data_IF_780836499276
#
_entry.id   IF_780836499276
#
_cell.length_a   1.000
_cell.length_b   1.000
_cell.length_c   1.000
_cell.angle_alpha   90.00
_cell.angle_beta   90.00
_cell.angle_gamma   90.00
#
_symmetry.space_group_name_H-M   'P 1'
#
loop_
_entity.id
_entity.type
_entity.pdbx_description
1 polymer ?
#
# COMPACT_ATOMS: atom_id res chain seq x y z
N UNK A 1 -27.19 -2.31 16.43
CA UNK A 1 -25.80 -2.24 16.66
C UNK A 1 -24.66 -1.40 15.82
N UNK A 2 -23.84 -0.89 16.00
CA UNK A 2 -22.49 -0.25 15.12
C UNK A 2 -22.17 -1.36 14.82
N UNK A 3 -21.67 -1.74 13.52
CA UNK A 3 -20.39 -2.47 13.23
C UNK A 3 -19.27 -1.28 12.25
N UNK A 4 -18.36 -1.24 12.94
CA UNK A 4 -17.67 -0.79 12.41
C UNK A 4 -16.37 -1.65 11.42
N UNK A 5 -16.60 -0.95 10.58
CA UNK A 5 -15.76 -1.84 9.41
C UNK A 5 -14.41 -0.33 9.10
N UNK A 6 -12.85 -0.89 8.77
CA UNK A 6 -11.86 -0.38 8.26
C UNK A 6 -12.42 0.90 7.30
N UNK A 7 -13.48 1.67 6.79
CA UNK A 7 -13.86 2.61 6.17
C UNK A 7 -15.45 2.92 5.78
N UNK A 8 -16.27 2.35 6.76
CA UNK A 8 -17.43 3.19 7.01
C UNK A 8 -18.28 2.39 7.81
N UNK A 9 -18.54 3.43 9.14
CA UNK A 9 -19.61 2.88 10.24
C UNK A 9 -20.62 2.67 9.56
N UNK A 10 -21.27 1.45 9.71
CA UNK A 10 -22.40 0.59 9.57
C UNK A 10 -23.67 0.77 10.81
N UNK A 11 -24.55 1.97 10.50
CA UNK A 11 -25.56 1.89 11.64
C UNK A 11 -27.02 0.99 10.95
N UNK A 12 -27.83 0.58 11.87
CA UNK A 12 -29.04 0.20 11.88
C UNK A 12 -29.93 0.24 10.55
N UNK A 13 -29.99 1.53 10.09
CA UNK A 13 -30.85 2.00 8.82
C UNK A 13 -30.14 1.30 7.37
N UNK A 14 -28.53 1.63 8.02
CA UNK A 14 -27.87 0.90 6.22
C UNK A 14 -27.86 -0.13 6.30
N UNK A 15 -27.82 -0.80 7.45
CA UNK A 15 -28.01 -2.48 7.42
C UNK A 15 -29.26 -3.47 7.13
N UNK A 16 -30.01 -2.62 7.12
CA UNK A 16 -31.24 -2.60 6.20
C UNK A 16 -31.20 -2.88 4.38
N UNK A 17 -30.55 -1.75 4.30
CA UNK A 17 -30.55 -1.41 3.04
C UNK A 17 -29.02 -1.98 1.95
N UNK A 18 -29.70 -3.56 1.71
CA UNK A 18 -28.65 -4.60 1.06
C UNK A 18 -27.81 -3.83 -0.30
N UNK A 19 -28.77 -3.06 -0.43
CA UNK A 19 -28.10 -2.34 -1.80
C UNK A 19 -26.81 -1.63 -1.59
N UNK A 20 -27.60 -0.34 -0.51
CA UNK A 20 -26.39 0.66 -0.26
C UNK A 20 -25.04 -0.23 0.81
N UNK A 21 -24.95 -1.50 1.31
CA UNK A 21 -24.16 -1.87 1.84
C UNK A 21 -23.39 -2.77 0.84
N UNK A 22 -23.88 -3.24 -0.23
CA UNK A 22 -23.19 -3.98 -0.96
C UNK A 22 -22.16 -2.96 -2.20
N UNK A 23 -23.22 -1.42 -2.11
CA UNK A 23 -22.21 -0.75 -2.92
C UNK A 23 -20.99 -0.06 -1.69
N UNK A 24 -21.18 0.18 -0.76
CA UNK A 24 -20.16 0.05 0.30
C UNK A 24 -19.04 -0.64 0.09
N UNK A 25 -19.48 -1.60 0.69
CA UNK A 25 -18.32 -3.07 0.42
C UNK A 25 -17.71 -3.40 -0.69
N UNK A 26 -18.09 -3.26 -1.96
CA UNK A 26 -17.59 -2.55 -2.84
C UNK A 26 -16.39 -1.61 -3.32
N UNK A 27 -16.92 -0.25 -2.26
CA UNK A 27 -16.05 0.49 -2.25
C UNK A 27 -14.89 0.71 -1.74
N UNK A 28 -15.24 -0.24 -0.54
CA UNK A 28 -14.44 -0.78 0.10
C UNK A 28 -13.14 -0.91 0.02
N UNK A 29 -13.49 -1.81 -0.47
CA UNK A 29 -13.08 -3.13 -1.78
C UNK A 29 -11.70 -2.42 -2.53
N UNK A 30 -12.31 -1.76 -3.84
CA UNK A 30 -12.01 -0.83 -4.54
C UNK A 30 -11.14 -0.03 -3.75
N UNK A 31 -11.52 0.14 -2.69
CA UNK A 31 -9.97 1.88 -2.05
C UNK A 31 -8.99 0.67 -1.66
N UNK A 32 -9.17 -0.19 -0.95
CA UNK A 32 -8.18 -1.01 -0.33
C UNK A 32 -7.24 -1.91 -1.22
N UNK A 33 -7.89 -2.26 -2.62
CA UNK A 33 -6.80 -2.46 -3.54
C UNK A 33 -6.36 -1.78 -4.24
N UNK A 34 -7.21 -0.21 -4.10
CA UNK A 34 -6.02 0.67 -4.86
C UNK A 34 -4.87 1.06 -3.90
N UNK A 35 -5.19 1.14 -2.76
CA UNK A 35 -4.11 1.45 -1.36
C UNK A 35 -2.80 0.52 -1.61
N UNK A 36 -3.63 -1.11 -1.89
CA UNK A 36 -2.42 -1.79 -1.71
C UNK A 36 -1.26 -2.00 -3.42
N UNK A 37 -2.24 -1.43 -4.25
CA UNK A 37 -1.72 -1.24 -5.58
C UNK A 37 -0.61 0.34 -5.60
N UNK A 38 -1.32 1.44 -4.65
CA UNK A 38 -0.16 2.64 -4.78
C UNK A 38 0.93 1.96 -3.64
N UNK A 39 0.73 1.24 -2.69
CA UNK A 39 2.08 0.78 -1.89
C UNK A 39 2.97 -0.12 -2.46
N UNK A 40 2.53 -0.74 -3.90
CA UNK A 40 3.09 -1.49 -4.69
C UNK A 40 4.01 -0.92 -5.78
N UNK A 41 2.71 0.40 -6.36
CA UNK A 41 3.43 1.57 -7.12
C UNK A 41 4.35 2.50 -6.32
N UNK A 42 4.49 2.19 -4.89
CA UNK A 42 5.63 3.22 -3.78
C UNK A 42 6.49 3.93 -4.76
N UNK A 43 7.18 2.86 -5.32
CA UNK A 43 8.82 2.61 -6.11
C UNK A 43 9.99 2.35 -4.69
N UNK A 44 9.23 1.51 -3.73
CA UNK A 44 10.59 0.96 -2.74
C UNK A 44 10.90 0.24 -3.49
N UNK A 45 12.86 0.50 -2.80
CA UNK A 45 13.67 -0.80 -3.08
C UNK A 45 13.19 -1.77 -2.48
N UNK A 46 12.47 -2.19 -1.72
CA UNK A 46 11.92 -3.61 -1.04
C UNK A 46 10.79 -4.18 -2.10
N UNK A 47 10.73 -3.22 -2.81
CA UNK A 47 9.53 -4.00 -3.86
C UNK A 47 10.16 -4.70 -5.29
N UNK A 48 11.44 -4.13 -5.07
CA UNK A 48 12.25 -4.82 -6.04
C UNK A 48 12.46 -6.25 -5.90
N UNK A 49 12.78 -6.87 -6.98
CA UNK A 49 13.20 -8.53 -6.99
C UNK A 49 14.84 -8.29 -6.53
N UNK A 50 15.04 -9.19 -5.52
CA UNK A 50 16.45 -9.87 -4.95
C UNK A 50 16.69 -8.45 -3.49
N UNK A 51 15.85 -7.60 -3.52
CA UNK A 51 16.00 -6.79 -2.50
C UNK A 51 15.35 -6.96 -1.07
N UNK A 52 15.49 -7.47 -0.10
CA UNK A 52 14.88 -7.39 1.48
C UNK A 52 14.67 -5.93 2.09
N UNK A 53 14.02 -6.47 2.91
CA UNK A 53 13.38 -5.08 3.87
C UNK A 53 14.70 -4.69 4.51
N UNK A 54 15.91 -5.37 5.00
CA UNK A 54 17.08 -5.26 5.78
C UNK A 54 17.81 -4.38 4.67
N UNK A 55 17.78 -4.95 3.49
CA UNK A 55 18.61 -4.15 2.05
C UNK A 55 18.08 -2.52 1.88
N UNK A 56 16.98 -2.51 2.03
CA UNK A 56 16.42 -1.24 1.97
C UNK A 56 16.53 -0.36 3.09
N UNK A 57 16.62 -0.79 4.05
CA UNK A 57 16.97 -0.02 5.06
C UNK A 57 19.14 0.42 4.87
N UNK A 58 19.60 -0.62 4.66
CA UNK A 58 20.70 -0.19 4.54
C UNK A 58 21.16 0.55 3.45
N UNK A 59 20.62 0.48 1.76
CA UNK A 59 20.14 1.34 1.04
C UNK A 59 19.82 2.94 1.58
N UNK A 60 18.98 3.27 2.25
CA UNK A 60 18.18 4.46 3.05
C UNK A 60 19.69 4.76 3.60
N UNK A 61 20.13 4.09 4.63
CA UNK A 61 21.45 4.94 5.17
C UNK A 61 22.84 5.06 4.52
N UNK A 62 22.63 4.71 3.40
CA UNK A 62 23.92 4.80 2.20
C UNK A 62 23.38 5.80 1.44
N UNK A 63 22.05 6.88 1.75
CA UNK A 63 21.51 7.66 0.52
C UNK A 63 20.93 7.56 -0.42
N UNK A 64 20.45 6.33 -0.15
CA UNK A 64 19.88 5.85 -1.60
C UNK A 64 18.46 5.25 -1.47
N UNK A 65 17.76 6.65 -1.05
CA UNK A 65 16.32 6.43 -0.61
C UNK A 65 14.73 5.48 -1.47
N UNK A 66 15.14 5.38 -2.93
CA UNK A 66 14.24 5.05 -3.94
C UNK A 66 15.10 4.36 -5.30
N UNK A 67 14.19 3.76 -6.19
CA UNK A 67 14.48 2.89 -6.98
C UNK A 67 14.90 4.07 -8.17
N UNK A 68 14.78 5.46 -8.17
CA UNK A 68 15.47 6.11 -9.18
C UNK A 68 17.15 6.43 -8.45
N UNK A 69 17.09 6.64 -7.33
CA UNK A 69 18.58 7.01 -6.90
C UNK A 69 19.42 5.71 -7.34
N UNK A 70 18.58 4.53 -7.26
CA UNK A 70 19.57 3.10 -7.13
C UNK A 70 20.09 3.25 -8.43
N UNK A 71 19.09 3.49 -9.77
CA UNK A 71 19.21 3.24 -10.68
C UNK A 71 20.88 4.49 -11.30
N UNK A 72 20.78 5.58 -10.82
CA UNK A 72 21.35 6.53 -11.21
C UNK A 72 22.80 6.25 -10.52
N UNK A 73 23.15 6.03 -9.59
CA UNK A 73 24.44 5.73 -8.65
C UNK A 73 24.64 4.15 -9.22
N UNK A 74 23.80 3.31 -10.08
CA UNK A 74 24.55 2.33 -10.74
C UNK A 74 24.71 0.84 -8.94
N UNK A 75 24.04 -0.24 -9.94
CA UNK A 75 24.64 -1.12 -8.68
C UNK A 75 25.57 -1.85 -8.20
N UNK A 76 26.72 -1.25 -8.47
CA UNK A 76 27.69 -1.74 -8.58
C UNK A 76 28.84 -0.46 -7.50
N UNK A 77 28.22 0.40 -7.45
CA UNK A 77 28.81 1.98 -6.10
C UNK A 77 27.70 1.53 -5.04
N UNK A 78 26.25 1.16 -5.37
CA UNK A 78 25.42 0.62 -3.83
C UNK A 78 25.64 -0.19 -2.87
N UNK A 79 26.70 -0.93 -2.83
CA UNK A 79 27.36 -1.99 -2.24
C UNK A 79 28.43 -1.97 -1.39
#
# INVERSE_FOLDING_TARGET
RIVPLKYYQIDDTLWRDEQQLFRLSLLSWQSAQREKNCRRASGRLKDLPNISFHMELQLIHAGIPDVRTLREVGAQEAW
#
